data_IF_962307444192
#
_entry.id   IF_962307444192
#
_cell.length_a   1.000
_cell.length_b   1.000
_cell.length_c   1.000
_cell.angle_alpha   90.00
_cell.angle_beta   90.00
_cell.angle_gamma   90.00
#
_symmetry.space_group_name_H-M   'P 1'
#
loop_
_entity.id
_entity.type
_entity.pdbx_description
1 polymer ?
#
# COMPACT_ATOMS: atom_id res chain seq x y z
N UNK A 1 -4.40 34.94 -27.31
CA UNK A 1 -4.13 34.68 -25.88
C UNK A 1 -3.77 35.49 -25.59
N UNK A 2 -3.71 36.83 -25.29
CA UNK A 2 -2.74 37.62 -24.98
C UNK A 2 -1.97 36.88 -23.41
N UNK A 3 -1.18 37.13 -22.93
CA UNK A 3 -0.09 36.64 -22.21
C UNK A 3 -0.32 37.49 -20.93
N UNK A 4 -0.70 37.44 -19.70
CA UNK A 4 -1.20 38.01 -18.65
C UNK A 4 0.61 38.49 -18.03
N UNK A 5 1.06 39.07 -19.04
CA UNK A 5 2.07 40.04 -18.82
C UNK A 5 1.96 41.22 -17.32
N UNK A 6 1.32 41.13 -16.94
CA UNK A 6 0.77 42.23 -15.29
C UNK A 6 0.87 40.95 -14.14
N UNK A 7 0.02 39.76 -14.59
CA UNK A 7 0.13 39.34 -13.34
C UNK A 7 1.25 38.55 -13.16
N UNK A 8 2.40 38.00 -14.48
CA UNK A 8 3.42 37.12 -14.42
C UNK A 8 4.75 38.36 -13.17
N UNK A 9 4.52 39.88 -14.19
CA UNK A 9 5.22 40.59 -13.14
C UNK A 9 5.40 41.04 -11.82
N UNK A 10 3.89 40.82 -11.30
CA UNK A 10 3.33 41.45 -10.09
C UNK A 10 3.90 39.44 -8.85
N UNK A 11 3.93 38.46 -9.63
CA UNK A 11 4.61 37.73 -9.34
C UNK A 11 6.17 37.41 -9.31
N UNK A 12 6.87 38.18 -10.17
CA UNK A 12 8.23 38.40 -10.06
C UNK A 12 8.80 39.35 -8.90
N UNK A 13 7.63 40.49 -8.58
CA UNK A 13 7.99 41.45 -7.90
C UNK A 13 7.69 40.79 -5.88
N UNK A 14 6.95 39.74 -5.88
CA UNK A 14 6.65 38.92 -4.73
C UNK A 14 7.70 38.20 -4.54
N UNK A 15 8.50 37.75 -5.49
CA UNK A 15 9.60 36.61 -5.60
C UNK A 15 10.89 37.70 -5.06
N UNK A 16 10.81 38.81 -5.72
CA UNK A 16 12.39 39.93 -4.89
C UNK A 16 12.26 39.81 -3.80
N UNK A 17 11.09 40.43 -3.47
CA UNK A 17 10.91 40.30 -1.81
C UNK A 17 11.16 39.23 -1.00
N UNK A 18 11.17 38.09 -1.36
CA UNK A 18 11.73 36.79 -0.48
C UNK A 18 13.16 36.83 -0.46
N UNK A 19 13.65 36.68 -1.49
CA UNK A 19 15.13 37.03 -2.29
C UNK A 19 16.01 38.15 -1.58
N UNK A 20 15.88 39.42 -0.65
CA UNK A 20 16.54 40.19 -0.36
C UNK A 20 16.70 39.84 1.07
N UNK A 21 16.32 38.19 1.03
CA UNK A 21 16.53 37.86 2.70
C UNK A 21 17.88 36.68 2.38
N UNK A 22 18.16 36.11 1.63
CA UNK A 22 19.24 35.44 1.03
C UNK A 22 20.35 36.08 0.95
N UNK A 23 21.44 35.65 2.12
CA UNK A 23 22.57 36.86 2.11
C UNK A 23 23.80 35.44 1.10
N UNK A 24 23.87 36.00 -0.14
CA UNK A 24 24.93 35.77 -0.69
C UNK A 24 25.33 33.93 -1.52
N UNK A 25 24.68 33.91 -2.29
CA UNK A 25 25.60 33.23 -3.61
C UNK A 25 25.21 31.79 -3.63
N UNK A 26 24.44 31.04 -2.35
CA UNK A 26 23.99 29.54 -2.77
C UNK A 26 22.98 29.30 -2.92
N UNK A 27 22.58 29.38 -4.39
CA UNK A 27 20.86 28.61 -4.04
C UNK A 27 20.75 27.37 -3.83
N UNK A 28 20.08 26.86 -3.10
CA UNK A 28 19.86 25.20 -2.62
C UNK A 28 19.11 24.69 -3.88
N UNK A 29 19.24 23.59 -3.48
CA UNK A 29 18.48 22.91 -3.96
C UNK A 29 17.08 22.70 -4.44
N UNK A 30 16.35 22.92 -3.20
CA UNK A 30 15.01 23.42 -3.61
C UNK A 30 14.62 24.96 -4.01
N UNK A 31 15.85 25.68 -3.96
CA UNK A 31 15.67 27.42 -4.95
C UNK A 31 15.45 26.88 -6.30
N UNK A 32 16.93 25.94 -6.59
CA UNK A 32 16.95 26.07 -7.66
C UNK A 32 15.65 24.65 -8.56
N UNK A 33 14.90 23.72 -8.01
CA UNK A 33 14.16 23.42 -8.52
C UNK A 33 12.51 23.90 -8.54
N UNK A 34 12.17 25.30 -7.67
CA UNK A 34 11.33 25.91 -7.07
C UNK A 34 11.15 26.99 -9.17
N UNK A 35 12.80 27.87 -8.72
CA UNK A 35 12.80 28.91 -10.40
C UNK A 35 12.89 28.08 -11.13
N UNK A 36 13.45 26.87 -11.58
CA UNK A 36 13.19 26.21 -12.89
C UNK A 36 12.11 25.92 -13.69
N UNK A 37 11.03 25.64 -12.23
CA UNK A 37 10.09 25.22 -12.50
C UNK A 37 8.91 26.32 -12.79
N UNK A 38 8.79 27.35 -11.87
CA UNK A 38 8.23 28.72 -11.97
C UNK A 38 8.39 29.53 -13.37
N UNK A 39 9.96 29.02 -13.37
CA UNK A 39 10.40 30.20 -14.89
C UNK A 39 10.02 29.19 -16.34
N UNK A 40 9.38 27.86 -16.13
CA UNK A 40 9.18 27.10 -17.12
C UNK A 40 7.46 27.46 -17.32
N UNK A 41 6.98 27.85 -15.73
CA UNK A 41 5.63 28.25 -15.88
C UNK A 41 5.10 29.29 -16.78
N UNK A 42 5.85 30.53 -16.22
CA UNK A 42 5.80 31.61 -16.92
C UNK A 42 6.55 31.71 -18.41
N UNK A 43 6.93 31.58 -18.50
CA UNK A 43 7.48 31.12 -20.22
C UNK A 43 5.94 30.12 -20.83
N UNK A 44 5.56 29.72 -20.25
CA UNK A 44 4.45 29.01 -21.07
C UNK A 44 3.45 29.85 -21.18
N UNK A 45 3.22 31.19 -20.06
CA UNK A 45 2.17 31.81 -20.20
C UNK A 45 1.04 30.98 -19.05
N UNK A 46 1.47 30.06 -17.87
CA UNK A 46 0.50 29.12 -17.52
C UNK A 46 0.68 30.18 -15.95
N UNK A 47 -0.61 31.22 -15.57
CA UNK A 47 -0.52 31.95 -14.44
C UNK A 47 -0.52 31.46 -13.19
N UNK A 48 -1.64 30.18 -13.44
CA UNK A 48 -2.46 29.62 -12.27
C UNK A 48 -1.11 28.72 -11.76
N UNK A 49 -0.18 27.85 -12.64
CA UNK A 49 0.62 27.04 -12.47
C UNK A 49 2.11 28.07 -11.53
N UNK A 50 2.17 28.79 -11.93
CA UNK A 50 3.07 30.03 -11.35
C UNK A 50 2.99 30.37 -10.36
N UNK A 51 1.61 30.80 -9.89
CA UNK A 51 0.77 30.86 -8.74
C UNK A 51 1.20 29.68 -7.38
N UNK A 52 0.75 28.57 -8.35
CA UNK A 52 0.60 27.25 -7.16
C UNK A 52 2.43 27.24 -6.70
N UNK A 53 3.04 26.91 -7.59
CA UNK A 53 4.86 27.00 -7.39
C UNK A 53 5.58 27.64 -6.28
N UNK A 54 4.70 29.30 -6.41
CA UNK A 54 5.09 29.74 -5.47
C UNK A 54 4.39 29.81 -4.25
N UNK A 55 3.23 29.66 -4.13
CA UNK A 55 2.60 29.22 -3.39
C UNK A 55 2.99 28.20 -2.22
N UNK A 56 3.36 26.96 -3.24
CA UNK A 56 4.51 25.77 -2.47
C UNK A 56 5.33 25.98 -1.94
N UNK A 57 6.76 26.89 -2.62
CA UNK A 57 7.39 27.20 -2.48
C UNK A 57 7.19 28.55 -0.88
N UNK A 58 6.39 29.02 -1.05
CA UNK A 58 6.12 30.25 0.66
C UNK A 58 5.87 29.14 1.64
N UNK A 59 5.30 28.06 1.73
CA UNK A 59 4.54 26.84 2.39
C UNK A 59 6.03 26.26 2.63
N UNK A 60 7.16 25.61 2.22
CA UNK A 60 8.34 25.22 2.22
C UNK A 60 9.03 26.24 3.15
N UNK A 61 9.34 27.22 2.50
CA UNK A 61 9.84 28.62 3.32
C UNK A 61 9.54 28.86 5.18
N UNK A 62 7.96 28.99 4.98
CA UNK A 62 7.37 28.47 6.46
C UNK A 62 7.90 27.78 7.50
N UNK A 63 7.69 26.50 6.84
CA UNK A 63 7.67 25.00 7.46
C UNK A 63 9.56 25.30 7.87
N UNK A 64 9.85 25.78 6.75
CA UNK A 64 11.80 25.54 6.79
C UNK A 64 12.13 26.97 8.17
N UNK A 65 11.08 28.32 8.18
CA UNK A 65 11.91 29.18 9.03
C UNK A 65 11.21 28.53 10.73
N UNK A 66 10.36 27.71 10.57
CA UNK A 66 10.53 26.75 11.55
C UNK A 66 10.96 25.66 12.23
N UNK A 67 12.23 25.80 11.28
CA UNK A 67 13.64 25.00 11.62
C UNK A 67 14.79 26.21 11.66
N UNK A 68 15.71 26.27 12.60
CA UNK A 68 16.47 27.80 12.77
C UNK A 68 17.21 27.37 11.57
N UNK A 69 17.81 28.54 11.10
CA UNK A 69 18.95 28.59 9.76
C UNK A 69 20.10 27.57 10.55
N UNK A 70 20.29 27.95 11.22
CA UNK A 70 21.70 26.94 12.05
C UNK A 70 21.62 25.80 11.99
N UNK A 71 20.54 25.07 12.39
CA UNK A 71 20.12 23.68 11.57
C UNK A 71 19.92 23.25 10.26
N UNK A 72 19.38 23.49 9.91
CA UNK A 72 19.28 23.80 8.15
C UNK A 72 20.75 23.70 7.43
N UNK A 73 21.69 24.20 7.78
CA UNK A 73 23.23 24.77 7.45
C UNK A 73 23.53 23.71 8.28
N UNK A 74 23.59 23.26 9.76
CA UNK A 74 24.38 22.35 10.14
C UNK A 74 23.87 20.69 8.85
N UNK A 75 22.70 20.59 8.79
CA UNK A 75 22.11 19.17 8.47
C UNK A 75 22.29 18.89 6.65
N UNK A 76 22.42 20.33 6.22
CA UNK A 76 23.46 19.76 5.27
C UNK A 76 24.88 19.99 5.18
N UNK A 77 25.66 20.51 5.70
CA UNK A 77 26.98 20.48 6.14
C UNK A 77 27.67 19.05 6.35
N UNK A 78 26.69 18.21 7.73
CA UNK A 78 26.77 16.87 7.81
C UNK A 78 26.33 16.05 6.67
N UNK A 79 25.45 16.14 6.05
CA UNK A 79 24.68 15.46 4.87
C UNK A 79 25.83 15.40 3.34
N UNK A 80 26.79 16.52 3.80
CA UNK A 80 27.41 16.31 2.72
C UNK A 80 29.10 15.84 2.59
N UNK A 81 29.58 15.93 4.28
CA UNK A 81 30.39 15.29 4.98
C UNK A 81 30.23 14.01 5.65
N UNK A 82 29.25 13.35 5.28
CA UNK A 82 28.87 11.61 5.37
C UNK A 82 28.82 11.47 3.90
N UNK A 83 28.41 11.87 2.87
CA UNK A 83 28.91 11.47 1.77
C UNK A 83 30.09 11.89 1.00
N UNK A 84 31.06 12.44 2.03
CA UNK A 84 32.69 12.36 1.42
C UNK A 84 33.76 10.93 2.64
N UNK A 85 32.87 11.09 3.59
CA UNK A 85 33.07 10.32 4.66
C UNK A 85 32.81 8.60 4.11
N UNK A 86 31.94 8.29 3.60
CA UNK A 86 31.44 7.59 3.40
C UNK A 86 31.90 6.66 1.69
N UNK A 87 32.46 7.61 1.06
CA UNK A 87 33.74 7.37 -0.27
C UNK A 87 34.81 7.01 0.49
N UNK A 88 35.40 7.71 1.45
CA UNK A 88 36.65 6.99 1.96
C UNK A 88 36.31 6.03 2.76
N UNK A 89 35.38 5.59 3.56
CA UNK A 89 35.26 4.92 3.83
C UNK A 89 35.15 3.12 3.38
N UNK A 90 34.69 3.35 2.05
CA UNK A 90 34.39 2.57 1.15
C UNK A 90 35.62 2.29 0.45
N UNK A 91 36.82 3.17 0.14
CA UNK A 91 37.91 2.54 -0.14
C UNK A 91 39.02 1.79 1.08
N UNK A 92 38.72 2.74 2.29
CA UNK A 92 39.65 2.01 3.49
C UNK A 92 39.38 1.01 4.32
N UNK A 93 37.96 0.94 3.67
CA UNK A 93 36.79 -0.58 4.61
C UNK A 93 36.78 0.38 6.25
N UNK A 94 37.10 1.40 6.75
CA UNK A 94 37.04 1.89 8.04
C UNK A 94 35.93 3.07 7.70
N UNK A 95 34.25 2.53 8.19
CA UNK A 95 33.14 3.47 8.56
C UNK A 95 33.29 4.20 10.10
N UNK A 96 33.88 4.48 10.45
CA UNK A 96 33.69 4.94 12.13
C UNK A 96 33.18 6.08 11.59
N UNK A 97 33.76 6.86 10.99
CA UNK A 97 33.65 8.27 11.06
C UNK A 97 32.52 8.94 9.99
N UNK A 98 32.01 7.54 9.20
CA UNK A 98 30.34 7.61 8.33
C UNK A 98 29.60 7.42 9.55
N UNK A 99 29.59 6.72 10.19
CA UNK A 99 28.86 5.69 11.05
C UNK A 99 28.73 6.84 12.18
N UNK A 100 29.27 7.95 12.77
CA UNK A 100 29.27 9.10 13.79
C UNK A 100 28.75 10.10 13.06
N UNK A 101 28.73 10.49 12.06
CA UNK A 101 28.16 11.58 11.62
C UNK A 101 26.50 11.13 11.07
N UNK A 102 26.39 9.80 10.68
CA UNK A 102 25.22 9.31 10.68
C UNK A 102 24.29 9.33 11.90
N UNK A 103 24.62 8.45 12.84
CA UNK A 103 24.04 8.82 14.26
C UNK A 103 24.06 10.25 14.59
N UNK A 104 24.65 11.54 14.37
CA UNK A 104 24.58 12.69 14.22
C UNK A 104 23.35 13.17 14.20
N UNK A 105 23.26 12.82 12.71
CA UNK A 105 21.93 13.00 11.52
C UNK A 105 20.63 12.30 12.33
N UNK A 106 20.91 11.44 12.58
CA UNK A 106 19.68 10.46 13.51
C UNK A 106 19.51 11.32 15.02
N UNK A 107 20.39 11.33 15.75
CA UNK A 107 19.76 12.33 17.14
C UNK A 107 19.34 13.62 16.81
N UNK A 108 19.79 14.02 15.68
CA UNK A 108 19.51 15.59 15.31
C UNK A 108 18.42 15.64 14.97
N UNK A 109 17.71 14.53 13.87
CA UNK A 109 16.26 14.48 13.44
C UNK A 109 15.37 14.02 14.57
N UNK A 110 15.96 13.19 15.21
CA UNK A 110 14.74 12.68 16.41
C UNK A 110 14.66 13.93 17.86
N UNK A 111 15.84 14.77 18.20
CA UNK A 111 15.71 16.05 18.57
C UNK A 111 14.38 17.23 18.09
N UNK A 112 14.62 17.38 16.63
CA UNK A 112 13.69 18.25 16.18
C UNK A 112 12.59 17.80 15.70
N UNK A 113 12.42 16.66 15.36
CA UNK A 113 11.12 15.93 14.97
C UNK A 113 10.68 15.04 15.91
N UNK A 114 10.71 15.18 17.23
CA UNK A 114 9.76 14.59 17.91
C UNK A 114 8.55 13.87 17.34
N UNK A 115 7.89 14.76 17.11
CA UNK A 115 6.25 14.49 16.33
C UNK A 115 6.31 13.63 15.61
N UNK A 116 7.24 13.65 14.55
CA UNK A 116 7.16 13.59 13.10
C UNK A 116 7.73 11.95 12.93
N UNK A 117 8.71 11.76 13.61
CA UNK A 117 9.69 10.75 13.29
C UNK A 117 9.25 9.54 14.06
N UNK A 118 8.87 8.42 13.23
CA UNK A 118 8.40 7.01 14.19
C UNK A 118 9.37 6.71 14.95
N UNK A 119 8.99 6.22 15.86
CA UNK A 119 9.35 5.25 16.76
C UNK A 119 10.33 3.98 16.41
N UNK A 120 11.33 3.28 17.17
CA UNK A 120 12.69 2.78 16.51
C UNK A 120 11.61 1.04 16.51
N UNK A 121 10.35 0.81 17.36
CA UNK A 121 9.65 -0.35 17.10
C UNK A 121 8.98 0.13 15.59
N UNK A 122 8.19 0.74 15.41
CA UNK A 122 7.52 1.18 14.38
C UNK A 122 8.05 1.42 13.09
N UNK A 123 9.24 1.72 13.45
CA UNK A 123 10.25 1.41 11.95
C UNK A 123 10.63 0.33 11.60
N UNK A 124 10.52 -0.68 12.79
CA UNK A 124 10.87 -2.12 12.21
C UNK A 124 9.91 -2.83 11.97
N UNK A 125 8.61 -2.62 12.21
CA UNK A 125 7.75 -3.10 12.46
C UNK A 125 7.31 -2.83 11.09
N UNK A 126 7.60 -1.38 10.52
CA UNK A 126 6.94 -1.19 8.69
C UNK A 126 8.16 -2.19 8.12
N UNK A 127 9.62 -2.13 8.40
CA UNK A 127 10.33 -2.93 7.35
C UNK A 127 9.88 -4.65 7.77
N UNK A 128 9.58 -5.16 8.78
CA UNK A 128 9.26 -6.46 8.75
C UNK A 128 7.75 -6.82 7.90
N UNK A 129 6.77 -6.33 7.73
CA UNK A 129 5.80 -6.02 7.36
C UNK A 129 5.97 -6.19 5.40
N UNK A 130 6.98 -4.84 5.45
CA UNK A 130 7.22 -4.85 3.68
C UNK A 130 8.59 -6.14 3.15
N UNK A 131 9.06 -6.93 4.04
CA UNK A 131 9.51 -8.03 3.74
C UNK A 131 8.73 -9.43 3.92
N UNK A 132 7.78 -9.50 4.45
CA UNK A 132 6.83 -10.41 4.68
C UNK A 132 6.16 -10.58 3.29
N UNK A 133 5.69 -9.44 2.70
CA UNK A 133 4.84 -9.60 1.71
C UNK A 133 3.66 -10.28 1.41
N UNK A 134 2.94 -9.81 2.90
CA UNK A 134 2.12 -10.89 3.36
C UNK A 134 1.01 -11.11 2.37
N UNK A 135 0.31 -10.34 1.35
CA UNK A 135 -0.79 -10.31 1.08
C UNK A 135 -0.26 -11.80 -0.75
N UNK A 136 1.00 -10.92 -1.15
CA UNK A 136 1.55 -12.10 -1.91
C UNK A 136 1.64 -13.25 -1.66
N UNK A 137 2.47 -13.24 -0.63
CA UNK A 137 2.32 -14.96 -0.42
C UNK A 137 1.23 -15.54 0.26
N UNK A 138 0.45 -15.04 0.46
CA UNK A 138 -1.42 -15.37 1.19
C UNK A 138 -2.09 -15.88 0.11
N UNK A 139 -1.95 -14.89 -1.61
CA UNK A 139 -2.23 -15.42 -2.49
C UNK A 139 -2.14 -16.27 -2.99
N UNK A 140 -0.61 -16.66 -2.83
CA UNK A 140 0.11 -17.88 -3.49
C UNK A 140 -0.64 -19.06 -3.15
N UNK A 141 -0.65 -18.73 -1.59
CA UNK A 141 -1.08 -20.42 -0.62
C UNK A 141 -2.34 -20.02 -1.16
N UNK A 142 -3.71 -19.21 -1.15
CA UNK A 142 -4.93 -19.52 -1.54
C UNK A 142 -5.02 -20.33 -2.83
N UNK A 143 -3.82 -19.58 -3.23
CA UNK A 143 -3.73 -20.64 -5.04
C UNK A 143 -3.50 -21.88 -4.85
N UNK A 144 -2.74 -22.57 -4.52
CA UNK A 144 -2.00 -23.73 -4.64
C UNK A 144 -2.99 -24.47 -3.45
N UNK A 145 -3.46 -24.19 -2.07
CA UNK A 145 -4.27 -24.94 -1.32
C UNK A 145 -6.25 -24.64 -2.28
N UNK A 146 -6.11 -24.03 -2.84
CA UNK A 146 -7.63 -23.81 -2.86
C UNK A 146 -7.63 -24.61 -4.47
N UNK A 147 -7.09 -24.45 -4.87
CA UNK A 147 -6.77 -25.57 -6.32
C UNK A 147 -6.81 -26.80 -6.56
N UNK A 148 -5.62 -27.43 -5.42
CA UNK A 148 -5.66 -28.75 -4.87
C UNK A 148 -6.69 -29.12 -4.07
N UNK A 149 -7.32 -28.57 -3.37
CA UNK A 149 -8.39 -28.85 -2.39
C UNK A 149 -10.04 -29.33 -3.65
N UNK A 150 -9.97 -28.41 -4.73
CA UNK A 150 -11.21 -28.28 -5.79
C UNK A 150 -10.24 -29.65 -6.44
N UNK A 151 -9.76 -29.90 -6.78
CA UNK A 151 -9.21 -31.07 -7.31
C UNK A 151 -9.76 -32.27 -6.85
N UNK A 152 -9.29 -32.12 -5.32
CA UNK A 152 -9.69 -33.37 -4.52
C UNK A 152 -11.04 -33.49 -4.41
N UNK A 153 -11.76 -32.47 -4.44
CA UNK A 153 -13.63 -32.25 -4.33
C UNK A 153 -13.66 -32.69 -5.81
N UNK A 154 -13.32 -32.37 -6.81
CA UNK A 154 -14.01 -33.46 -7.89
C UNK A 154 -13.43 -34.61 -8.10
N UNK A 155 -12.19 -35.18 -7.07
CA UNK A 155 -11.85 -36.43 -7.36
C UNK A 155 -12.51 -37.61 -6.07
N UNK A 156 -13.12 -36.74 -5.51
CA UNK A 156 -13.98 -37.54 -4.59
C UNK A 156 -15.54 -37.33 -4.74
N UNK A 157 -15.73 -36.62 -5.76
CA UNK A 157 -17.20 -36.87 -6.55
C UNK A 157 -17.35 -37.90 -7.19
N UNK A 158 -16.19 -38.52 -7.33
CA UNK A 158 -16.56 -39.52 -8.58
C UNK A 158 -16.24 -41.15 -7.37
N UNK A 159 -15.79 -40.68 -6.59
CA UNK A 159 -15.30 -41.64 -5.22
C UNK A 159 -16.13 -42.58 -4.38
N UNK A 160 -16.02 -43.66 -4.70
CA UNK A 160 -16.99 -44.57 -3.78
C UNK A 160 -17.14 -43.96 -2.12
N UNK A 161 -18.22 -43.51 -1.60
CA UNK A 161 -18.35 -42.92 -0.75
C UNK A 161 -17.29 -43.81 0.90
N UNK A 162 -18.21 -44.92 0.32
CA UNK A 162 -18.13 -46.37 1.55
C UNK A 162 -16.28 -46.43 1.45
N UNK A 163 -15.20 -46.28 0.30
CA UNK A 163 -14.26 -47.10 0.38
C UNK A 163 -13.17 -45.77 0.72
N UNK A 164 -12.29 -46.64 0.87
CA UNK A 164 -11.30 -46.31 1.77
C UNK A 164 -10.29 -44.93 1.32
N UNK A 165 -10.26 -45.16 -0.12
CA UNK A 165 -10.05 -43.95 -0.69
C UNK A 165 -10.76 -42.27 -0.62
N UNK A 166 -12.02 -42.56 -0.64
CA UNK A 166 -12.56 -41.45 -0.10
C UNK A 166 -12.34 -41.04 1.11
N UNK A 167 -12.25 -42.18 2.24
CA UNK A 167 -12.14 -41.58 3.99
C UNK A 167 -10.63 -40.78 3.85
N UNK A 168 -9.40 -41.64 2.85
CA UNK A 168 -7.94 -40.80 2.94
C UNK A 168 -8.14 -39.31 2.01
N UNK A 169 -9.18 -39.10 0.97
CA UNK A 169 -9.26 -38.34 0.42
C UNK A 169 -9.53 -37.17 1.54
N UNK A 170 -10.83 -37.69 2.59
CA UNK A 170 -11.52 -36.90 3.14
C UNK A 170 -10.80 -36.06 4.52
N UNK A 171 -9.56 -36.56 4.43
CA UNK A 171 -8.76 -36.60 5.75
C UNK A 171 -7.96 -35.21 5.24
N UNK A 172 -7.15 -35.55 3.67
CA UNK A 172 -6.46 -34.68 3.17
C UNK A 172 -7.00 -33.60 2.89
N UNK A 173 -8.46 -32.97 2.74
CA UNK A 173 -9.22 -31.95 2.66
C UNK A 173 -9.46 -31.48 3.83
N UNK A 174 -9.30 -32.10 4.73
CA UNK A 174 -9.60 -31.18 5.85
C UNK A 174 -8.21 -30.77 6.68
N UNK A 175 -7.34 -31.23 6.25
CA UNK A 175 -5.69 -30.87 6.49
C UNK A 175 -5.47 -29.46 5.86
N UNK A 176 -5.83 -30.04 4.41
CA UNK A 176 -6.20 -27.91 3.75
C UNK A 176 -7.16 -27.03 4.35
N UNK A 177 -8.52 -27.74 4.27
CA UNK A 177 -9.45 -26.51 5.26
C UNK A 177 -8.68 -26.06 6.50
N UNK A 178 -7.95 -26.35 7.58
CA UNK A 178 -6.96 -26.19 8.16
C UNK A 178 -5.76 -24.94 7.91
N UNK A 179 -4.81 -25.43 6.49
CA UNK A 179 -4.18 -24.76 5.82
C UNK A 179 -4.57 -23.34 5.52
N UNK A 180 -5.73 -23.59 4.93
CA UNK A 180 -6.32 -22.62 4.36
C UNK A 180 -7.23 -21.61 5.67
N UNK A 181 -7.57 -21.90 6.38
CA UNK A 181 -7.22 -21.30 7.80
C UNK A 181 -6.16 -20.41 8.61
N UNK A 182 -5.27 -21.20 8.58
CA UNK A 182 -4.21 -20.71 8.80
C UNK A 182 -3.69 -19.49 8.10
N UNK A 183 -3.62 -19.54 6.62
CA UNK A 183 -3.56 -18.30 5.61
C UNK A 183 -4.58 -17.38 6.18
N UNK A 184 -6.14 -17.53 6.53
CA UNK A 184 -6.54 -16.61 6.44
C UNK A 184 -6.80 -16.01 8.00
N UNK A 185 -5.94 -16.46 8.84
CA UNK A 185 -5.56 -15.56 10.25
C UNK A 185 -4.46 -15.19 9.92
N UNK A 186 -3.26 -15.31 8.90
CA UNK A 186 -2.25 -14.72 8.70
C UNK A 186 -2.74 -13.59 7.68
N UNK A 187 -3.54 -13.41 7.44
CA UNK A 187 -4.17 -12.70 6.06
C UNK A 187 -4.59 -11.44 6.71
N UNK A 188 -5.65 -12.20 7.81
CA UNK A 188 -5.73 -11.20 9.36
C UNK A 188 -4.90 -10.03 9.96
N UNK A 189 -3.95 -11.35 10.49
CA UNK A 189 -2.74 -10.07 10.92
C UNK A 189 -2.18 -9.14 9.84
N UNK A 190 -2.22 -9.39 8.67
CA UNK A 190 -1.33 -8.55 7.22
C UNK A 190 -2.53 -7.46 7.41
N UNK A 191 -3.70 -7.25 7.61
CA UNK A 191 -4.51 -6.22 7.68
C UNK A 191 -4.45 -5.47 8.76
N UNK A 192 -4.59 -6.15 9.59
CA UNK A 192 -4.11 -5.60 11.29
C UNK A 192 -3.02 -4.36 11.31
N UNK A 193 -1.62 -5.12 10.83
CA UNK A 193 -0.63 -4.62 10.78
C UNK A 193 -0.23 -3.51 9.93
N UNK A 194 -1.55 -3.44 8.87
CA UNK A 194 -1.47 -2.01 8.04
C UNK A 194 -2.09 -1.13 8.54
N UNK A 195 -3.44 -1.80 9.68
CA UNK A 195 -3.83 -0.22 10.29
C UNK A 195 -3.06 0.24 11.24
N UNK A 196 -2.28 -0.69 11.94
CA UNK A 196 -1.28 0.06 12.83
C UNK A 196 -0.29 0.71 12.72
N UNK A 197 0.58 0.74 11.22
CA UNK A 197 1.45 1.08 10.57
C UNK A 197 1.01 2.46 9.53
N UNK A 198 -0.90 2.29 9.46
CA UNK A 198 -1.10 3.21 8.69
C UNK A 198 -1.70 4.47 9.35
N UNK A 199 -2.08 4.05 10.89
CA UNK A 199 -3.28 5.04 11.77
C UNK A 199 -4.46 4.84 11.55
N UNK A 200 -4.87 4.48 10.26
CA UNK A 200 -6.41 4.63 9.90
C UNK A 200 -7.28 3.39 9.32
N UNK A 201 -7.82 3.34 9.23
CA UNK A 201 -9.08 1.49 8.67
C UNK A 201 -8.21 1.30 7.19
N UNK A 202 -8.40 -0.19 7.35
CA UNK A 202 -7.29 -0.50 5.76
C UNK A 202 -8.12 -0.48 4.68
N UNK A 203 -8.92 0.46 4.49
CA UNK A 203 -9.96 0.41 3.36
C UNK A 203 -10.51 1.60 2.45
N UNK A 204 -9.26 2.05 2.94
CA UNK A 204 -9.05 3.70 2.23
C UNK A 204 -8.59 4.19 0.89
N UNK A 205 -7.86 2.95 0.27
CA UNK A 205 -7.75 3.06 -1.42
C UNK A 205 -7.90 1.61 -1.61
N UNK A 206 -7.65 1.90 -3.01
CA UNK A 206 -8.48 0.24 -4.13
C UNK A 206 -7.86 -0.61 -3.77
N UNK A 207 -6.20 -0.52 -3.63
CA UNK A 207 -5.75 -1.64 -2.75
C UNK A 207 -6.15 -2.39 -1.83
N UNK A 208 -6.09 -1.56 -0.69
CA UNK A 208 -6.63 -1.36 0.49
C UNK A 208 -8.14 -2.36 0.48
N UNK A 209 -9.02 -2.12 -0.58
CA UNK A 209 -10.06 -2.17 -0.80
C UNK A 209 -10.18 -3.84 -1.01
N UNK A 210 -9.05 -4.28 -2.35
CA UNK A 210 -9.30 -5.27 -2.60
C UNK A 210 -8.58 -6.31 -1.70
N UNK A 211 -7.74 -5.99 -1.32
CA UNK A 211 -7.07 -7.18 0.04
C UNK A 211 -8.13 -7.08 1.29
N UNK A 212 -9.02 -6.61 1.71
CA UNK A 212 -10.35 -6.19 2.68
C UNK A 212 -11.52 -7.40 2.11
N UNK A 213 -11.45 -7.16 0.58
CA UNK A 213 -12.81 -7.86 0.17
C UNK A 213 -12.11 -8.97 -0.11
N UNK A 214 -11.09 -9.74 0.00
CA UNK A 214 -10.37 -10.83 -0.39
C UNK A 214 -10.15 -11.62 1.15
N UNK A 215 -10.55 -10.75 2.05
CA UNK A 215 -10.50 -11.17 3.15
C UNK A 215 -11.79 -11.78 3.91
N UNK A 216 -12.77 -10.87 3.59
CA UNK A 216 -14.21 -10.84 3.74
C UNK A 216 -15.06 -12.07 3.02
N UNK A 217 -14.21 -12.43 1.37
CA UNK A 217 -14.68 -13.17 0.59
C UNK A 217 -14.36 -14.98 1.03
N UNK A 218 -13.16 -14.79 1.79
CA UNK A 218 -12.46 -15.97 2.43
C UNK A 218 -13.22 -16.50 4.37
N UNK A 219 -13.59 -15.19 4.43
CA UNK A 219 -14.88 -15.14 5.48
C UNK A 219 -16.33 -16.07 5.47
N UNK A 220 -16.75 -15.49 4.00
CA UNK A 220 -17.99 -15.92 3.90
C UNK A 220 -18.02 -17.63 3.19
N UNK A 221 -16.64 -17.60 2.30
CA UNK A 221 -16.25 -19.38 2.15
C UNK A 221 -16.39 -20.32 3.61
N UNK A 222 -15.72 -19.88 4.39
CA UNK A 222 -15.94 -20.11 6.03
C UNK A 222 -17.26 -20.27 6.42
N UNK A 223 -18.00 -19.42 6.30
CA UNK A 223 -19.73 -19.35 6.85
C UNK A 223 -20.16 -20.46 6.39
N UNK A 224 -19.72 -20.46 4.52
CA UNK A 224 -20.91 -21.38 4.00
C UNK A 224 -19.81 -22.92 3.70
N UNK A 225 -19.11 -23.05 3.67
CA UNK A 225 -18.45 -24.21 3.58
C UNK A 225 -19.02 -25.40 4.42
N UNK A 226 -19.55 -25.66 5.56
CA UNK A 226 -20.37 -26.19 6.21
C UNK A 226 -21.79 -26.82 4.90
N UNK A 227 -22.12 -26.18 4.40
CA UNK A 227 -23.22 -26.70 3.44
C UNK A 227 -22.32 -27.42 2.10
N UNK A 228 -21.59 -26.91 1.89
CA UNK A 228 -21.11 -27.21 0.80
C UNK A 228 -19.50 -27.26 0.12
N UNK A 229 -19.02 -28.55 0.15
CA UNK A 229 -17.70 -28.81 0.20
C UNK A 229 -16.26 -28.21 -0.95
N UNK A 230 -17.37 -28.03 -2.11
CA UNK A 230 -17.07 -27.05 -3.29
C UNK A 230 -16.27 -25.82 -2.26
N UNK A 231 -17.48 -24.87 -1.83
CA UNK A 231 -17.23 -23.41 -1.36
C UNK A 231 -16.12 -22.76 -0.89
N UNK A 232 -15.48 -23.63 0.15
CA UNK A 232 -14.18 -23.44 0.51
C UNK A 232 -13.01 -23.22 -0.49
N UNK A 233 -12.68 -24.01 -1.61
CA UNK A 233 -11.85 -23.81 -2.41
C UNK A 233 -12.20 -23.29 -3.53
N UNK A 234 -13.28 -22.74 -3.72
CA UNK A 234 -13.95 -21.96 -4.77
C UNK A 234 -13.57 -19.92 -4.05
N UNK A 235 -14.04 -20.20 -2.97
CA UNK A 235 -13.57 -18.66 -2.30
C UNK A 235 -12.04 -18.53 -2.31
N UNK A 236 -11.16 -19.68 -2.24
CA UNK A 236 -9.62 -19.70 -1.83
C UNK A 236 -9.22 -18.85 -3.23
N UNK A 237 -9.86 -19.50 -4.25
CA UNK A 237 -9.55 -19.41 -5.68
C UNK A 237 -9.97 -17.65 -6.18
N UNK A 238 -11.00 -17.09 -5.63
CA UNK A 238 -11.43 -16.14 -5.98
C UNK A 238 -10.84 -15.14 -4.60
N UNK A 239 -10.62 -15.14 -3.75
CA UNK A 239 -9.51 -14.39 -3.12
C UNK A 239 -7.98 -14.46 -3.46
N UNK A 240 -7.95 -15.26 -3.90
CA UNK A 240 -6.13 -15.20 -4.96
C UNK A 240 -6.23 -14.28 -6.09
N UNK A 241 -7.71 -14.13 -6.69
CA UNK A 241 -7.42 -13.50 -8.03
C UNK A 241 -7.93 -12.19 -7.94
N UNK A 242 -8.08 -11.65 -6.42
CA UNK A 242 -8.44 -10.53 -5.94
C UNK A 242 -7.21 -9.66 -5.92
N UNK A 243 -6.17 -10.34 -4.63
CA UNK A 243 -5.15 -10.81 -4.47
C UNK A 243 -3.56 -10.15 -5.23
N UNK A 244 -3.92 -11.13 -6.26
CA UNK A 244 -3.39 -11.04 -7.55
C UNK A 244 -3.78 -9.76 -8.65
N UNK A 245 -4.38 -9.28 -8.85
CA UNK A 245 -5.08 -7.86 -9.23
C UNK A 245 -4.07 -6.85 -8.46
N UNK A 246 -4.09 -6.98 -7.28
CA UNK A 246 -2.97 -5.98 -6.53
C UNK A 246 -1.71 -6.13 -6.78
N UNK A 247 -1.23 -7.16 -7.28
CA UNK A 247 0.10 -7.55 -7.38
C UNK A 247 0.75 -6.99 -8.77
N UNK A 248 -0.56 -6.36 -10.23
CA UNK A 248 -0.40 -5.96 -11.54
C UNK A 248 -0.18 -4.82 -11.76
N UNK A 249 1.01 -4.11 -10.45
CA UNK A 249 0.80 -2.47 -10.20
C UNK A 249 -0.30 -2.45 -11.00
N UNK A 250 -1.22 -1.99 -10.85
CA UNK A 250 -2.49 -1.33 -11.17
C UNK A 250 -3.33 -0.41 -10.26
N UNK A 251 -2.53 -1.03 -8.83
CA UNK A 251 -3.24 -0.41 -7.56
C UNK A 251 -1.77 -0.06 -6.76
N UNK A 252 -1.68 1.56 -5.88
CA UNK A 252 -0.66 1.50 -5.26
C UNK A 252 -0.66 0.83 -3.69
N UNK A 253 0.30 -0.06 -3.48
CA UNK A 253 0.72 -0.55 -2.23
C UNK A 253 0.90 0.45 -1.32
N UNK A 254 1.44 1.52 -1.57
CA UNK A 254 2.21 2.56 -0.68
C UNK A 254 0.72 3.15 0.67
N UNK A 255 1.23 3.29 1.70
CA UNK A 255 0.64 3.37 2.97
C UNK A 255 0.31 4.89 2.97
N UNK A 256 -0.85 5.80 1.90
CA UNK A 256 -0.95 6.72 1.89
C UNK A 256 -1.65 7.12 3.48
N UNK A 257 -1.74 8.89 3.34
CA UNK A 257 -3.03 9.94 4.23
C UNK A 257 -4.00 9.24 4.17
N UNK A 258 -5.16 9.16 4.83
CA UNK A 258 -6.26 9.00 5.01
C UNK A 258 -6.62 10.62 4.05
N UNK A 259 -7.90 10.51 2.84
CA UNK A 259 -8.36 11.43 2.37
C UNK A 259 -9.18 11.68 3.34
N UNK A 260 -9.07 13.34 3.69
CA UNK A 260 -10.15 14.17 4.36
C UNK A 260 -11.34 13.65 4.58
N UNK A 261 -12.31 13.27 3.40
CA UNK A 261 -13.49 12.74 3.15
C UNK A 261 -13.78 11.81 4.07
N UNK A 262 -12.72 10.52 4.28
CA UNK A 262 -12.75 9.58 4.90
C UNK A 262 -12.32 9.52 6.51
N UNK A 263 -12.65 10.84 7.28
CA UNK A 263 -12.13 11.05 8.30
C UNK A 263 -13.45 10.68 9.21
N UNK A 264 -14.33 10.93 8.47
CA UNK A 264 -16.21 10.75 9.27
C UNK A 264 -15.60 9.15 9.80
N UNK A 265 -16.60 8.75 11.48
CA UNK A 265 -16.60 7.47 11.21
C UNK A 265 -17.55 6.90 10.89
N UNK A 266 -18.66 7.34 10.38
CA UNK A 266 -19.67 6.67 10.17
C UNK A 266 -19.23 6.36 8.32
N UNK A 267 -18.69 7.10 7.59
CA UNK A 267 -18.61 7.15 6.03
C UNK A 267 -17.58 5.54 6.26
N UNK A 268 -16.46 5.99 6.99
CA UNK A 268 -15.69 4.58 7.34
C UNK A 268 -16.17 3.41 7.21
N UNK A 269 -17.52 3.42 8.58
CA UNK A 269 -18.38 2.03 8.96
C UNK A 269 -19.09 1.65 7.28
N UNK A 270 -19.43 2.93 6.93
CA UNK A 270 -20.33 2.65 5.42
C UNK A 270 -19.28 1.56 4.54
N UNK A 271 -18.46 1.84 3.93
CA UNK A 271 -17.35 1.94 3.12
C UNK A 271 -17.39 0.06 3.44
N UNK A 272 -16.29 0.47 4.74
CA UNK A 272 -16.45 -1.04 5.53
C UNK A 272 -17.49 -2.03 5.14
N UNK A 273 -18.44 -1.72 5.25
CA UNK A 273 -19.80 -2.85 5.11
C UNK A 273 -20.16 -2.99 3.05
N UNK A 274 -20.09 -1.58 2.53
CA UNK A 274 -20.26 -1.88 1.07
C UNK A 274 -19.40 -2.67 0.57
N UNK A 275 -18.00 -2.50 0.81
CA UNK A 275 -16.98 -2.71 0.51
C UNK A 275 -16.69 -4.55 0.96
N UNK A 276 -17.14 -5.08 1.59
CA UNK A 276 -17.11 -5.99 2.21
C UNK A 276 -18.26 -7.19 1.64
N UNK A 277 -19.51 -6.55 1.18
CA UNK A 277 -20.50 -7.26 0.33
C UNK A 277 -20.50 -7.49 -0.85
N UNK A 278 -19.30 -6.79 -2.02
CA UNK A 278 -18.71 -7.33 -3.06
C UNK A 278 -17.98 -8.76 -3.03
N UNK A 279 -17.37 -8.86 -1.68
CA UNK A 279 -16.99 -10.37 -1.25
C UNK A 279 -17.96 -11.77 -1.42
N UNK A 280 -19.14 -11.11 -0.69
CA UNK A 280 -20.32 -12.22 -0.91
C UNK A 280 -20.93 -11.85 -2.03
N UNK A 281 -20.83 -11.14 -2.79
CA UNK A 281 -21.94 -11.15 -4.42
C UNK A 281 -20.73 -12.02 -5.12
N UNK A 282 -19.55 -11.24 -5.06
CA UNK A 282 -18.62 -12.09 -6.06
C UNK A 282 -18.65 -13.64 -5.92
N UNK A 283 -18.95 -14.09 -4.82
CA UNK A 283 -19.36 -15.73 -4.58
C UNK A 283 -20.47 -15.66 -4.65
N UNK A 284 -21.67 -15.50 -4.77
CA UNK A 284 -22.66 -15.88 -5.42
C UNK A 284 -22.57 -15.93 -6.87
N UNK A 285 -22.13 -14.83 -7.31
CA UNK A 285 -21.76 -14.69 -8.96
C UNK A 285 -21.09 -16.24 -9.44
N UNK A 286 -20.00 -16.64 -8.72
CA UNK A 286 -19.05 -17.73 -8.99
C UNK A 286 -20.12 -18.86 -8.78
N UNK A 287 -20.11 -19.44 -8.02
CA UNK A 287 -21.24 -19.90 -7.58
C UNK A 287 -22.56 -20.64 -8.26
N UNK A 288 -23.51 -19.50 -8.58
CA UNK A 288 -24.51 -19.54 -9.35
C UNK A 288 -23.59 -19.77 -10.90
N UNK A 289 -22.26 -19.12 -11.60
CA UNK A 289 -22.15 -19.89 -12.84
C UNK A 289 -22.08 -21.33 -12.42
N UNK A 290 -21.07 -21.84 -11.62
CA UNK A 290 -21.00 -22.92 -11.43
C UNK A 290 -21.97 -23.98 -11.39
N UNK A 291 -22.74 -23.46 -11.06
CA UNK A 291 -24.32 -24.08 -10.58
C UNK A 291 -25.15 -23.83 -12.30
N UNK A 292 -25.18 -23.18 -13.13
CA UNK A 292 -25.52 -23.00 -14.04
C UNK A 292 -24.73 -24.27 -15.10
N UNK A 293 -23.75 -23.91 -15.35
CA UNK A 293 -22.75 -25.20 -16.05
C UNK A 293 -23.46 -26.52 -15.58
N UNK A 294 -23.25 -26.58 -14.18
CA UNK A 294 -23.73 -28.39 -13.90
C UNK A 294 -25.16 -28.22 -14.53
N UNK A 295 -26.25 -27.54 -14.37
CA UNK A 295 -27.27 -27.87 -15.20
C UNK A 295 -27.59 -28.30 -16.19
N UNK A 296 -26.69 -26.94 -16.76
CA UNK A 296 -26.75 -27.66 -18.69
C UNK A 296 -26.18 -28.73 -19.00
N UNK A 297 -24.74 -29.26 -18.46
CA UNK A 297 -24.11 -30.66 -18.05
C UNK A 297 -24.93 -31.76 -18.14
N UNK A 298 -25.95 -31.73 -17.10
CA UNK A 298 -26.73 -32.41 -16.39
C UNK A 298 -27.91 -33.14 -17.66
N UNK A 299 -28.53 -31.68 -17.91
CA UNK A 299 -29.62 -31.83 -18.75
C UNK A 299 -29.52 -32.18 -20.45
N UNK A 300 -28.09 -31.73 -20.75
CA UNK A 300 -27.02 -32.38 -22.00
C UNK A 300 -26.99 -33.85 -21.86
N UNK A 301 -26.55 -34.62 -20.64
CA UNK A 301 -26.32 -35.63 -20.27
C UNK A 301 -27.79 -36.99 -20.20
N UNK A 302 -29.24 -36.35 -19.79
CA UNK A 302 -30.27 -36.79 -20.14
C UNK A 302 -31.10 -36.88 -21.43
N UNK A 303 -30.33 -36.30 -22.03
CA UNK A 303 -31.24 -36.04 -24.05
C UNK A 303 -30.33 -37.03 -24.66
N UNK A 304 -29.24 -37.83 -24.31
CA UNK A 304 -28.82 -38.87 -24.60
C UNK A 304 -28.97 -39.82 -24.06
#
# INVERSE_FOLDING_TARGET
KAKDTLGIQNLFQQLDMYNDGFDGGKVSFIDFMFFTSFRYATQMGSLAEAEGYLSAYKAVLETMGSVSPENARTIEKTLRYLLIEVNVAAKTGNYTKADALLNEIIENQRSVGKTIVPSKGMTRLEVAYNKLEIFKRTGFGYFGLGFLMLTLFFVQLFSNPTGKRFRTLSTITRVLGWSIFLLFIFHAAGITLRWILSGHAPWSNGYEALVFIAWVTMLAGFLFSKKNAAVLPTTALLAYFMLFVTEQNLMDPDITPLVPVLQSYWLMVHVAIITGSYGFLGLGAILGLINLILIIIRRTRNKV
#
